data_IF_985535222495
#
_entry.id   IF_985535222495
#
_cell.length_a   1.000
_cell.length_b   1.000
_cell.length_c   1.000
_cell.angle_alpha   90.00
_cell.angle_beta   90.00
_cell.angle_gamma   90.00
#
_symmetry.space_group_name_H-M   'P 1'
#
loop_
_entity.id
_entity.type
_entity.pdbx_description
1 polymer ?
#
# COMPACT_ATOMS: atom_id res chain seq x y z
N UNK A 1 -8.69 5.93 -26.05
CA UNK A 1 -8.90 7.30 -25.26
C UNK A 1 -9.48 7.21 -24.10
N UNK A 2 -8.97 7.72 -22.85
CA UNK A 2 -8.88 7.79 -21.80
C UNK A 2 -8.49 8.85 -21.04
N UNK A 3 -8.72 10.25 -20.91
CA UNK A 3 -7.99 11.41 -20.61
C UNK A 3 -9.24 12.47 -20.25
N UNK A 4 -10.00 12.06 -19.12
CA UNK A 4 -10.68 12.45 -18.80
C UNK A 4 -10.39 13.11 -16.98
N UNK A 5 -10.06 14.36 -17.09
CA UNK A 5 -9.86 15.15 -15.74
C UNK A 5 -11.78 14.90 -14.55
N UNK A 6 -11.00 13.93 -13.54
CA UNK A 6 -12.31 14.19 -12.09
C UNK A 6 -11.46 14.76 -11.75
N UNK A 7 -12.50 15.03 -10.46
CA UNK A 7 -12.76 15.64 -9.28
C UNK A 7 -12.56 14.73 -8.53
N UNK A 8 -10.90 14.45 -7.98
CA UNK A 8 -10.97 13.56 -6.90
C UNK A 8 -11.10 14.39 -5.45
N UNK A 9 -11.83 13.83 -4.29
CA UNK A 9 -12.05 14.28 -3.27
C UNK A 9 -10.69 13.94 -2.22
N UNK A 10 -9.52 14.95 -1.63
CA UNK A 10 -8.50 15.15 -1.48
C UNK A 10 -8.77 14.07 -0.16
N UNK A 11 -9.97 14.89 1.07
CA UNK A 11 -10.13 14.58 1.99
C UNK A 11 -10.43 13.16 2.23
N UNK A 12 -10.87 12.46 1.73
CA UNK A 12 -10.76 10.54 1.46
C UNK A 12 -9.49 9.95 1.24
N UNK A 13 -8.53 10.69 1.08
CA UNK A 13 -7.07 10.18 0.14
C UNK A 13 -6.00 9.73 1.62
N UNK A 14 -5.37 8.67 1.64
CA UNK A 14 -4.41 9.15 2.71
C UNK A 14 -3.42 10.10 2.32
N UNK A 15 -2.69 10.95 3.54
CA UNK A 15 -1.86 11.71 3.59
C UNK A 15 -0.25 11.36 3.43
N UNK A 16 -0.42 9.92 4.12
CA UNK A 16 0.92 9.38 4.04
C UNK A 16 0.75 8.02 3.28
N UNK A 17 1.80 8.02 2.54
CA UNK A 17 1.95 6.37 2.17
C UNK A 17 3.47 6.19 1.81
N UNK A 18 3.14 4.58 2.05
CA UNK A 18 4.16 3.58 2.61
C UNK A 18 4.22 2.77 1.18
N UNK A 19 5.63 2.53 0.46
CA UNK A 19 5.76 1.39 -0.79
C UNK A 19 7.05 0.83 -0.41
N UNK A 20 6.86 -0.81 -0.39
CA UNK A 20 7.84 -1.67 -0.33
C UNK A 20 7.89 -2.22 -1.75
N UNK A 21 8.75 -2.97 -2.10
CA UNK A 21 9.09 -4.37 -3.36
C UNK A 21 8.82 -5.76 -2.44
N UNK A 22 8.35 -6.08 -3.02
CA UNK A 22 8.02 -7.65 -2.92
C UNK A 22 8.60 -8.90 -4.36
N UNK A 23 9.26 -10.05 -4.29
CA UNK A 23 9.53 -10.36 -4.92
C UNK A 23 8.68 -11.19 -5.62
N UNK A 24 6.82 -12.06 -5.42
CA UNK A 24 5.73 -11.55 -5.49
C UNK A 24 4.30 -11.57 -5.13
N UNK A 25 4.03 -10.68 -5.34
CA UNK A 25 2.74 -10.61 -4.95
C UNK A 25 1.98 -11.75 -3.60
N UNK A 26 2.61 -13.28 -3.78
CA UNK A 26 2.00 -14.23 -3.33
C UNK A 26 2.59 -14.00 -1.64
N UNK A 27 3.59 -13.22 -1.83
CA UNK A 27 3.78 -13.18 -0.13
C UNK A 27 3.42 -12.51 0.58
N UNK A 28 2.15 -11.65 0.41
CA UNK A 28 1.20 -11.07 1.48
C UNK A 28 0.40 -12.14 1.51
N UNK A 29 0.44 -13.04 1.32
CA UNK A 29 -0.66 -14.14 1.44
C UNK A 29 0.44 -15.15 2.84
N UNK A 30 1.29 -15.14 3.11
CA UNK A 30 2.08 -16.23 3.47
C UNK A 30 2.05 -15.51 5.26
N UNK A 31 2.10 -17.24 5.99
CA UNK A 31 2.05 -17.06 7.20
C UNK A 31 3.22 -15.94 7.95
N UNK A 32 4.39 -16.23 7.38
CA UNK A 32 5.58 -15.48 7.69
C UNK A 32 5.83 -13.42 7.57
N UNK A 33 4.89 -13.58 6.22
CA UNK A 33 4.66 -11.95 6.11
C UNK A 33 3.75 -11.59 7.53
N UNK A 34 2.33 -12.08 7.98
CA UNK A 34 1.49 -12.12 8.85
C UNK A 34 2.22 -11.84 10.70
N UNK A 35 2.99 -12.35 10.60
CA UNK A 35 3.81 -12.41 11.77
C UNK A 35 4.58 -11.31 11.70
N UNK A 36 5.34 -11.27 10.53
CA UNK A 36 6.58 -9.85 10.55
C UNK A 36 5.70 -8.67 9.91
N UNK A 37 4.51 -8.66 10.37
CA UNK A 37 3.66 -7.09 10.31
C UNK A 37 3.12 -6.91 11.58
N UNK A 38 3.04 -7.78 12.52
CA UNK A 38 2.81 -8.16 13.46
C UNK A 38 4.16 -7.38 14.77
N UNK A 39 5.73 -7.56 14.07
CA UNK A 39 6.72 -7.06 14.99
C UNK A 39 7.05 -5.69 14.72
N UNK A 40 7.89 -5.09 16.03
CA UNK A 40 8.06 -3.78 15.66
C UNK A 40 7.36 -2.66 16.53
N UNK A 41 7.27 -1.55 15.95
CA UNK A 41 6.50 -0.14 15.74
C UNK A 41 5.26 -0.03 15.64
N UNK A 42 5.09 -0.78 14.45
CA UNK A 42 3.94 -0.35 13.63
C UNK A 42 3.14 -0.85 14.40
N UNK A 43 2.43 -2.06 15.29
CA UNK A 43 1.37 -2.09 16.17
C UNK A 43 0.54 -1.21 16.98
N UNK A 44 1.63 -0.96 17.45
CA UNK A 44 1.55 -0.41 18.71
C UNK A 44 1.96 1.29 18.72
N UNK A 45 2.52 1.73 17.35
CA UNK A 45 3.16 3.43 17.71
C UNK A 45 2.52 4.14 16.22
N UNK A 46 2.20 3.15 15.33
CA UNK A 46 1.86 3.61 14.24
C UNK A 46 0.15 3.63 13.68
N UNK A 47 -0.10 2.05 13.56
CA UNK A 47 -1.09 1.67 13.57
C UNK A 47 -2.65 2.32 14.26
N UNK A 48 -2.44 2.54 15.68
CA UNK A 48 -3.53 3.51 16.53
C UNK A 48 -3.90 4.70 15.68
N UNK A 49 -2.98 5.82 14.99
CA UNK A 49 -2.87 6.64 14.55
C UNK A 49 -3.26 7.05 12.80
N UNK A 50 -3.09 5.61 12.06
CA UNK A 50 -3.57 5.56 10.98
C UNK A 50 -4.93 5.08 10.62
N UNK A 51 -5.59 6.12 9.77
CA UNK A 51 -7.36 6.10 9.42
C UNK A 51 -7.64 6.03 8.02
N UNK A 52 -8.36 5.61 7.36
CA UNK A 52 -8.61 5.41 5.95
C UNK A 52 -7.28 4.55 5.43
N UNK A 53 -6.53 3.67 6.00
CA UNK A 53 -5.94 2.73 5.41
C UNK A 53 -6.37 1.64 4.39
N UNK A 54 -5.05 2.28 3.06
CA UNK A 54 -5.30 1.66 1.77
C UNK A 54 -4.69 0.49 1.42
N UNK A 55 -4.35 -0.96 0.79
CA UNK A 55 -3.26 -1.68 0.40
C UNK A 55 -3.58 -1.64 -1.31
N UNK A 56 -2.37 -0.84 -2.14
CA UNK A 56 -2.98 -1.12 -3.47
C UNK A 56 -1.41 -1.83 -3.88
N UNK A 57 -1.80 -2.70 -4.63
CA UNK A 57 -0.55 -3.22 -5.79
C UNK A 57 -0.32 -3.06 -6.54
N UNK A 58 1.01 -2.90 -6.64
CA UNK A 58 1.89 -2.35 -8.39
C UNK A 58 2.19 -3.30 -9.01
N UNK A 59 2.26 -3.34 -10.54
CA UNK A 59 3.11 -4.08 -11.02
C UNK A 59 3.71 -3.07 -11.79
N UNK A 60 5.35 -3.03 -11.44
CA UNK A 60 6.70 -2.77 -12.35
C UNK A 60 6.51 -3.19 -13.82
N UNK A 61 5.83 -2.24 -14.68
CA UNK A 61 6.45 -2.28 -16.15
C UNK A 61 7.97 -1.51 -16.34
N UNK A 62 8.93 -2.21 -17.12
CA UNK A 62 9.25 -1.58 -17.65
C UNK A 62 8.80 -0.69 -19.13
N UNK A 63 9.71 0.23 -19.89
CA UNK A 63 9.35 0.87 -20.52
C UNK A 63 8.94 0.04 -21.96
N UNK A 64 8.05 0.18 -22.67
CA UNK A 64 7.92 -0.66 -23.72
C UNK A 64 9.01 -0.20 -24.91
N UNK A 65 9.24 -1.84 -24.80
CA UNK A 65 10.29 -1.67 -26.29
C UNK A 65 10.13 -0.95 -27.64
#
# INVERSE_FOLDING_TARGET
MGGELRDVDPSSEPRYTATYEIESPDVLTTPEWADAVEQGRWPTEVRPHTRNRRHVLYRIRAPDD
#
